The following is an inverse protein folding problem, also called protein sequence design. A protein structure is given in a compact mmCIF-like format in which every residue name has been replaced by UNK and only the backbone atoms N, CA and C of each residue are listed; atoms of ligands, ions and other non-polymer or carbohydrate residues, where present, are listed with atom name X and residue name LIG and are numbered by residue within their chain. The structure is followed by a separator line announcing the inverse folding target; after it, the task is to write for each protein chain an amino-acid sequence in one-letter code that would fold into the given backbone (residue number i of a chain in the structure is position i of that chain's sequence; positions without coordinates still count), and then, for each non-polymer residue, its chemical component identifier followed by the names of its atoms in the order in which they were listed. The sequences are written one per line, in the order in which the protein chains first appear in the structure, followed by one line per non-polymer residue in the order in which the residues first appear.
data_IF_766338670742
#
_entry.id   IF_766338670742
#
_cell.length_a   1.000
_cell.length_b   1.000
_cell.length_c   1.000
_cell.angle_alpha   90.00
_cell.angle_beta   90.00
_cell.angle_gamma   90.00
#
_symmetry.space_group_name_H-M   'P 1'
#
loop_
_entity.id
_entity.type
_entity.pdbx_description
1 polymer ?
#
# COMPACT_ATOMS: atom_id res chain seq x y z
N UNK A 1 3.74 -1.31 3.96
CA UNK A 1 4.26 -0.59 5.35
C UNK A 1 4.14 1.16 4.77
N UNK A 2 4.23 0.79 3.74
CA UNK A 2 3.99 2.81 3.40
C UNK A 2 2.55 3.34 3.74
N UNK A 3 1.72 2.38 4.11
CA UNK A 3 0.42 2.82 4.20
C UNK A 3 0.12 3.76 5.96
N UNK A 4 0.83 2.36 6.39
CA UNK A 4 1.33 2.58 8.28
C UNK A 4 1.93 3.72 8.44
N UNK A 5 2.89 4.09 7.57
CA UNK A 5 3.86 5.33 7.70
C UNK A 5 2.92 7.21 7.19
N UNK A 6 2.53 6.76 6.33
CA UNK A 6 1.12 7.73 5.95
C UNK A 6 0.45 8.08 7.18
N UNK A 7 -0.27 6.91 7.76
CA UNK A 7 -0.40 7.46 9.37
C UNK A 7 -0.44 7.67 9.95
N UNK A 8 0.92 7.68 10.28
CA UNK A 8 1.54 8.64 11.38
C UNK A 8 2.21 9.82 11.10
N UNK A 9 1.16 10.27 9.99
CA UNK A 9 2.21 11.64 9.22
C UNK A 9 3.29 11.59 7.82
N UNK A 10 3.68 10.79 7.76
CA UNK A 10 4.93 10.57 6.84
C UNK A 10 4.36 9.81 4.81
N UNK A 11 3.45 11.14 4.71
CA UNK A 11 3.27 10.75 3.43
C UNK A 11 2.06 11.56 3.13
N UNK A 12 1.29 11.87 2.05
CA UNK A 12 -0.34 12.22 1.97
C UNK A 12 -0.39 11.70 0.41
N UNK A 13 0.17 10.54 -0.27
CA UNK A 13 -0.25 9.85 -1.65
C UNK A 13 -2.20 9.68 -1.23
N UNK A 14 -2.67 9.68 -2.02
CA UNK A 14 -3.98 9.41 -2.01
C UNK A 14 -4.14 7.75 -1.85
N UNK A 15 -5.62 8.11 -1.06
CA UNK A 15 -5.60 6.65 -0.89
C UNK A 15 -6.14 5.68 -1.90
N UNK A 16 -6.61 6.52 -3.17
CA UNK A 16 -7.06 5.71 -4.44
C UNK A 16 -5.88 4.92 -5.02
N UNK A 17 -4.26 5.69 -4.66
CA UNK A 17 -3.09 5.24 -5.09
C UNK A 17 -2.90 3.71 -4.44
N UNK A 18 -3.07 3.72 -3.54
CA UNK A 18 -2.91 2.42 -2.29
C UNK A 18 -3.69 0.96 -2.93
N UNK A 19 -4.63 1.65 -3.28
CA UNK A 19 -6.36 0.72 -3.64
C UNK A 19 -6.14 0.43 -5.04
N UNK A 20 -5.66 1.61 -6.41
CA UNK A 20 -5.04 0.21 -7.40
C UNK A 20 -3.91 -0.50 -7.28
N UNK A 21 -2.82 -0.17 -6.37
CA UNK A 21 -1.89 -1.12 -6.08
C UNK A 21 -2.29 -2.19 -5.74
N UNK A 22 -3.40 -1.98 -4.72
CA UNK A 22 -3.67 -3.66 -3.98
C UNK A 22 -5.07 -4.49 -5.22
N UNK A 23 -5.30 -3.78 -6.09
CA UNK A 23 -6.49 -4.30 -7.11
C UNK A 23 -5.44 -4.80 -8.33
N UNK A 24 -4.38 -4.00 -8.27
CA UNK A 24 -3.51 -4.89 -9.51
C UNK A 24 -2.57 -5.95 -9.28
N UNK A 25 -2.58 -6.01 -7.90
CA UNK A 25 -1.34 -7.34 -7.72
C UNK A 25 -3.10 -8.37 -6.72
N UNK A 26 -3.86 -8.20 -7.31
CA UNK A 26 -4.95 -9.17 -7.00
C UNK A 26 -5.08 -9.56 -8.77
N UNK A 27 -5.47 -8.94 -9.48
CA UNK A 27 -5.52 -9.13 -10.67
C UNK A 27 -4.55 -10.16 -11.60
N UNK A 28 -2.95 -9.48 -11.20
CA UNK A 28 -2.40 -10.45 -11.38
C UNK A 28 -1.96 -11.54 -10.99
N UNK A 29 -2.38 -11.49 -9.53
CA UNK A 29 -2.10 -13.11 -8.99
C UNK A 29 -3.60 -13.93 -9.82
N UNK A 30 -4.84 -13.17 -10.16
CA UNK A 30 -5.36 -14.24 -10.70
C UNK A 30 -5.17 -14.19 -12.26
N UNK A 31 -4.44 -13.57 -12.81
CA UNK A 31 -3.82 -13.73 -14.15
C UNK A 31 -3.12 -15.10 -14.63
N UNK A 32 -1.86 -14.88 -13.24
CA UNK A 32 -0.98 -15.76 -12.84
C UNK A 32 -1.65 -17.37 -12.88
N UNK A 33 -2.74 -17.48 -11.62
CA UNK A 33 -3.64 -18.54 -11.64
C UNK A 33 -3.79 -19.67 -12.82
N UNK A 34 -4.44 -18.56 -14.10
CA UNK A 34 -5.38 -18.65 -15.29
C UNK A 34 -4.05 -19.28 -16.34
N UNK A 35 -3.27 -18.38 -16.64
CA UNK A 35 -2.35 -18.35 -17.45
C UNK A 35 -0.36 -18.78 -17.11
N UNK A 36 -0.61 -18.94 -16.08
CA UNK A 36 0.93 -18.80 -15.23
C UNK A 36 1.73 -17.73 -15.87
N UNK A 37 1.38 -16.71 -16.34
CA UNK A 37 1.75 -15.81 -16.49
C UNK A 37 1.81 -14.41 -14.70
N UNK A 38 3.11 -13.88 -14.85
CA UNK A 38 3.31 -12.87 -14.06
C UNK A 38 3.64 -11.58 -14.09
N UNK A 39 1.99 -10.85 -14.35
CA UNK A 39 2.56 -9.47 -15.34
C UNK A 39 1.36 -8.66 -14.50
N UNK A 40 1.88 -7.26 -14.46
CA UNK A 40 0.96 -6.26 -13.47
C UNK A 40 0.63 -5.31 -14.93
N UNK A 41 -0.57 -4.77 -14.72
CA UNK A 41 -1.04 -4.22 -15.60
C UNK A 41 -0.34 -2.90 -16.39
N UNK A 42 -0.21 -2.43 -17.43
CA UNK A 42 1.11 -1.22 -17.50
C UNK A 42 0.50 -0.19 -17.02
N UNK A 43 -0.57 -0.15 -16.92
CA UNK A 43 -1.20 1.10 -16.82
C UNK A 43 -1.36 1.42 -15.19
N UNK A 44 -1.13 0.39 -14.36
CA UNK A 44 -0.55 0.51 -13.03
C UNK A 44 0.53 0.61 -12.14
N UNK A 45 1.98 0.64 -13.43
CA UNK A 45 3.38 0.57 -13.00
C UNK A 45 3.51 1.75 -12.07
N UNK A 46 3.08 2.69 -12.84
CA UNK A 46 2.90 4.47 -12.36
C UNK A 46 2.90 4.70 -11.22
N UNK A 47 1.95 3.85 -10.54
CA UNK A 47 1.36 3.59 -9.09
C UNK A 47 2.24 3.45 -8.33
N UNK A 48 2.50 2.05 -8.56
CA UNK A 48 4.21 1.27 -7.97
C UNK A 48 4.97 2.40 -7.65
N UNK A 49 5.72 3.00 -8.83
CA UNK A 49 6.70 4.00 -8.88
C UNK A 49 6.35 4.91 -7.99
N UNK A 50 5.21 5.48 -7.87
CA UNK A 50 4.70 6.65 -6.84
C UNK A 50 5.11 5.90 -5.51
N UNK A 51 4.32 5.28 -5.12
CA UNK A 51 4.18 4.71 -3.54
C UNK A 51 5.22 3.97 -2.98
N UNK A 52 6.65 3.88 -4.35
CA UNK A 52 7.79 3.49 -4.06
C UNK A 52 8.79 4.15 -3.39
N UNK A 53 8.11 5.50 -4.53
CA UNK A 53 9.46 7.04 -4.44
C UNK A 53 8.56 6.88 -2.64
N UNK A 54 7.59 7.17 -2.56
CA UNK A 54 6.61 7.89 -0.83
C UNK A 54 7.71 6.84 0.00
N UNK A 55 7.78 5.71 -0.59
CA UNK A 55 8.50 4.57 0.82
C UNK A 55 9.61 5.22 1.24
N UNK A 56 10.48 5.62 0.05
CA UNK A 56 11.78 5.25 -0.48
C UNK A 56 11.83 7.25 0.68
N UNK A 57 11.30 8.07 0.48
CA UNK A 57 10.95 9.51 1.30
C UNK A 57 10.48 8.80 2.81
N UNK A 58 9.82 7.96 3.01
CA UNK A 58 9.24 8.07 4.72
C UNK A 58 10.58 7.09 5.32
N UNK A 59 11.46 6.62 4.83
CA UNK A 59 12.22 5.74 5.17
C UNK A 59 13.69 7.01 5.32
N UNK A 60 13.31 7.84 4.64
CA UNK A 60 14.92 9.38 4.64
C UNK A 60 14.55 9.92 5.76
N UNK A 61 13.13 9.97 5.92
CA UNK A 61 12.66 10.54 6.77
C UNK A 61 12.01 10.61 8.73
N UNK A 62 11.75 9.46 8.53
CA UNK A 62 10.60 8.88 9.59
C UNK A 62 11.97 8.18 11.04
N UNK A 63 11.67 8.93 11.65
CA UNK A 63 12.30 8.17 13.32
C UNK A 63 12.13 6.99 12.94
N UNK A 64 13.19 5.95 13.74
CA UNK A 64 13.36 4.23 13.36
C UNK A 64 12.22 4.12 14.56
N UNK A 65 12.13 4.77 15.75
CA UNK A 65 10.42 4.02 16.81
C UNK A 65 9.38 4.19 15.68
N UNK A 66 9.06 5.18 14.79
CA UNK A 66 7.60 5.28 13.54
C UNK A 66 8.17 3.78 12.46
N UNK A 67 8.68 3.41 12.35
CA UNK A 67 8.99 2.87 11.31
C UNK A 67 8.99 1.29 11.68
N UNK A 68 10.00 0.85 13.04
CA UNK A 68 9.43 0.42 13.98
C UNK A 68 8.11 -0.33 14.39
N UNK A 69 7.08 0.65 14.67
CA UNK A 69 5.85 0.69 14.84
C UNK A 69 5.10 0.31 13.99
N UNK A 70 5.63 0.60 12.74
CA UNK A 70 4.58 0.72 11.50
C UNK A 70 4.75 -1.13 10.88
N UNK A 71 5.63 -1.14 11.13
CA UNK A 71 5.88 -2.48 11.03
C UNK A 71 5.39 -3.56 12.05
N UNK A 72 5.00 -3.12 13.01
CA UNK A 72 4.42 -3.97 13.90
C UNK A 72 3.01 -4.25 13.40
N UNK A 73 2.41 -3.19 13.52
CA UNK A 73 1.40 -3.00 12.78
C UNK A 73 0.56 -3.90 11.49
N UNK A 74 2.07 -3.90 10.62
CA UNK A 74 1.72 -4.80 9.47
C UNK A 74 1.89 -5.92 10.03
N UNK A 75 2.49 -6.26 10.75
CA UNK A 75 2.47 -8.11 11.49
C UNK A 75 1.76 -8.47 11.94
N UNK A 76 0.89 -7.42 12.68
CA UNK A 76 -0.57 -7.90 13.63
C UNK A 76 -1.31 -8.17 12.46
N UNK A 77 -1.79 -7.12 11.34
CA UNK A 77 -2.21 -7.27 10.16
C UNK A 77 -2.28 -8.84 9.81
N UNK A 78 -1.13 -8.95 9.02
CA UNK A 78 -0.64 -10.02 8.60
C UNK A 78 -1.06 -11.90 9.25
N UNK A 79 -1.02 -11.30 10.50
CA UNK A 79 -1.41 -12.46 11.43
C UNK A 79 -2.93 -12.78 11.78
N UNK A 80 -4.12 -11.45 11.37
CA UNK A 80 -5.12 -11.27 11.77
C UNK A 80 -5.95 -12.06 10.45
N UNK A 81 -7.45 -11.69 10.23
CA UNK A 81 -8.33 -11.92 9.53
C UNK A 81 -9.01 -10.58 9.14
N UNK A 82 -8.44 -9.07 9.44
CA UNK A 82 -9.16 -8.17 9.20
C UNK A 82 -9.30 -7.81 7.50
N UNK A 83 -9.93 -7.45 6.93
CA UNK A 83 -10.00 -6.66 5.78
C UNK A 83 -8.60 -5.41 5.99
N UNK A 84 -8.65 -5.31 4.30
CA UNK A 84 -7.57 -4.46 3.99
C UNK A 84 -7.42 -3.09 4.91
N UNK A 85 -6.26 -2.64 5.47
CA UNK A 85 -5.95 -1.75 6.95
C UNK A 85 -6.21 -0.13 5.44
N UNK A 86 -6.55 -0.53 4.36
CA UNK A 86 -6.69 0.84 3.42
C UNK A 86 -8.06 1.09 3.17
N UNK A 87 -8.40 1.78 3.33
CA UNK A 87 -10.12 2.24 2.86
C UNK A 87 -10.06 2.07 1.81
N UNK A 88 -11.46 2.16 1.05
CA UNK A 88 -12.07 2.35 -0.06
C UNK A 88 -11.98 3.59 -0.68
N UNK A 89 -12.43 4.46 0.37
CA UNK A 89 -12.70 6.08 -0.55
C UNK A 89 -11.46 7.19 0.34
N UNK A 90 -11.23 7.88 0.02
CA UNK A 90 -10.35 8.78 1.52
C UNK A 90 -11.66 9.15 2.44
N UNK A 91 -10.82 9.32 3.20
CA UNK A 91 -11.88 10.22 4.27
C UNK A 91 -12.53 11.33 3.90
N UNK A 92 -11.73 12.08 3.30
CA UNK A 92 -12.38 13.47 3.12
C UNK A 92 -14.01 13.31 1.86
N UNK A 93 -13.97 12.52 1.32
CA UNK A 93 -15.18 12.08 0.69
C UNK A 93 -16.26 11.77 1.25
N UNK A 94 -15.93 11.31 2.69
CA UNK A 94 -17.45 11.01 3.70
C UNK A 94 -17.90 12.23 4.16
N UNK A 95 -17.37 13.31 4.29
CA UNK A 95 -17.94 14.44 4.78
C UNK A 95 -18.63 15.18 4.06
#
# INVERSE_FOLDING_TARGET
MAWFLQQEGYGKEPVGSFKTAEYAVEAALELAHVSDEWVLAEDTVSVFERLLALHDSQLASAPLHKVIHAEKRLRQFLAGTASSPVPENDPADMS
#
